data_IF_944807915872
#
_entry.id   IF_944807915872
#
_cell.length_a   1.000
_cell.length_b   1.000
_cell.length_c   1.000
_cell.angle_alpha   90.00
_cell.angle_beta   90.00
_cell.angle_gamma   90.00
#
_symmetry.space_group_name_H-M   'P 1'
#
loop_
_entity.id
_entity.type
_entity.pdbx_description
1 polymer ?
#
# COMPACT_ATOMS: atom_id res chain seq x y z
N UNK A 1 0.96 4.93 -42.20
CA UNK A 1 0.15 6.28 -41.63
C UNK A 1 0.46 7.37 -41.07
N UNK A 2 -0.18 8.17 -41.04
CA UNK A 2 0.72 9.69 -40.52
C UNK A 2 0.19 9.31 -38.51
N UNK A 3 1.56 10.00 -38.04
CA UNK A 3 1.93 10.11 -37.06
C UNK A 3 1.30 11.20 -36.44
N UNK A 4 -0.04 11.05 -36.01
CA UNK A 4 -0.96 12.26 -35.64
C UNK A 4 -0.27 12.57 -34.03
N UNK A 5 0.76 11.80 -33.34
CA UNK A 5 0.91 11.85 -32.01
C UNK A 5 1.62 12.84 -32.03
N UNK A 6 2.79 12.07 -33.30
CA UNK A 6 3.94 13.29 -33.18
C UNK A 6 4.05 14.43 -33.92
N UNK A 7 3.02 14.99 -34.35
CA UNK A 7 2.88 16.35 -34.39
C UNK A 7 3.03 17.53 -33.27
N UNK A 8 3.17 18.45 -33.68
CA UNK A 8 3.33 19.62 -32.89
C UNK A 8 2.35 20.10 -32.31
N UNK A 9 2.42 20.40 -31.25
CA UNK A 9 1.11 21.00 -30.68
C UNK A 9 1.88 22.65 -30.28
N UNK A 10 0.48 23.59 -30.28
CA UNK A 10 0.56 25.01 -30.37
C UNK A 10 0.31 25.60 -28.97
N UNK A 11 -0.05 24.96 -27.89
CA UNK A 11 -0.83 25.13 -27.24
C UNK A 11 0.01 25.74 -25.92
N UNK A 12 1.78 25.13 -26.11
CA UNK A 12 2.81 25.36 -25.05
C UNK A 12 2.50 25.22 -23.95
N UNK A 13 2.01 24.03 -23.73
CA UNK A 13 1.65 23.25 -22.17
C UNK A 13 2.24 22.22 -22.24
N UNK A 14 3.52 21.72 -20.99
CA UNK A 14 3.58 20.66 -21.08
C UNK A 14 2.31 20.04 -19.67
N UNK A 15 2.48 18.49 -19.85
CA UNK A 15 1.09 17.67 -19.64
C UNK A 15 2.56 16.99 -18.20
N UNK A 16 2.30 17.23 -17.51
CA UNK A 16 3.32 16.19 -16.12
C UNK A 16 2.41 14.78 -16.11
N UNK A 17 1.44 14.39 -16.76
CA UNK A 17 1.14 13.16 -16.61
C UNK A 17 0.38 12.08 -17.67
N UNK A 18 0.68 11.85 -18.75
CA UNK A 18 -0.41 10.98 -19.57
C UNK A 18 -0.14 9.37 -19.59
N UNK A 19 -1.22 8.36 -19.61
CA UNK A 19 -0.72 7.33 -20.00
C UNK A 19 -2.08 6.37 -19.98
N UNK A 20 -1.78 5.59 -19.50
CA UNK A 20 -2.76 4.07 -18.74
C UNK A 20 -3.34 3.94 -17.83
N UNK A 21 -4.55 4.00 -17.40
CA UNK A 21 -4.99 3.21 -15.88
C UNK A 21 -5.81 2.33 -15.53
N UNK A 22 -5.83 1.65 -15.19
CA UNK A 22 -6.69 0.14 -14.72
C UNK A 22 -6.59 -0.95 -15.48
N UNK A 23 -5.44 -1.08 -15.50
CA UNK A 23 -5.10 -2.36 -16.49
C UNK A 23 -5.20 -3.15 -15.45
N UNK A 24 -5.99 -4.78 -15.94
CA UNK A 24 -6.27 -5.53 -14.82
C UNK A 24 -5.03 -6.70 -15.87
N UNK A 25 -3.85 -7.24 -14.40
CA UNK A 25 -2.86 -7.73 -15.65
C UNK A 25 -2.50 -9.25 -14.11
N UNK A 26 -1.95 -9.83 -14.22
CA UNK A 26 -1.55 -10.89 -13.67
C UNK A 26 -0.03 -10.94 -13.17
N UNK A 27 0.30 -11.03 -11.56
CA UNK A 27 1.63 -11.16 -11.07
C UNK A 27 1.56 -12.21 -10.26
N UNK A 28 2.78 -12.00 -10.33
CA UNK A 28 3.60 -12.96 -9.01
C UNK A 28 4.31 -12.24 -8.15
N UNK A 29 3.88 -12.02 -6.93
CA UNK A 29 4.49 -11.64 -5.55
C UNK A 29 5.55 -12.65 -4.64
N UNK A 30 6.09 -11.82 -4.03
CA UNK A 30 7.33 -12.97 -3.13
C UNK A 30 6.03 -13.31 -1.73
N UNK A 31 6.47 -14.00 -1.28
CA UNK A 31 5.19 -14.51 0.12
C UNK A 31 6.47 -15.22 1.26
N UNK A 32 6.73 -14.62 2.68
CA UNK A 32 8.15 -15.20 3.00
C UNK A 32 7.67 -16.86 4.03
N UNK A 33 6.63 -17.17 3.70
CA UNK A 33 6.30 -18.56 3.65
C UNK A 33 6.00 -19.18 2.96
N UNK A 34 5.25 -18.85 1.13
CA UNK A 34 4.99 -19.93 0.34
C UNK A 34 6.00 -19.55 -0.30
N UNK A 35 6.86 -18.61 -0.57
CA UNK A 35 7.87 -18.27 -1.28
C UNK A 35 7.40 -17.37 -2.39
N UNK A 36 5.97 -17.72 -2.95
CA UNK A 36 5.50 -16.62 -4.25
C UNK A 36 4.08 -16.61 -3.95
N UNK A 37 3.43 -15.97 -4.27
CA UNK A 37 1.81 -15.59 -4.66
C UNK A 37 1.27 -15.27 -5.95
N UNK A 38 0.91 -15.89 -6.72
CA UNK A 38 0.08 -15.31 -8.05
C UNK A 38 -0.99 -14.41 -7.88
N UNK A 39 -1.27 -13.46 -8.22
CA UNK A 39 -2.23 -12.10 -7.75
C UNK A 39 -2.53 -11.56 -9.47
N UNK A 40 -3.78 -10.74 -9.10
CA UNK A 40 -4.21 -9.67 -10.22
C UNK A 40 -4.11 -8.57 -9.58
N UNK A 41 -3.48 -7.49 -10.40
CA UNK A 41 -2.98 -6.17 -10.06
C UNK A 41 -3.89 -5.21 -10.98
N UNK A 42 -3.74 -4.26 -10.62
CA UNK A 42 -4.46 -3.09 -11.24
C UNK A 42 -3.12 -2.20 -11.23
N UNK A 43 -2.95 -1.87 -12.86
CA UNK A 43 -1.68 -1.17 -12.89
C UNK A 43 -1.71 0.29 -13.64
N UNK A 44 -1.26 1.48 -13.10
CA UNK A 44 -0.90 2.30 -13.99
C UNK A 44 0.23 2.97 -14.45
N UNK A 45 0.25 3.70 -15.23
CA UNK A 45 1.41 3.99 -15.78
C UNK A 45 1.27 4.94 -16.52
N UNK A 46 2.30 6.02 -16.54
CA UNK A 46 2.30 6.98 -16.86
C UNK A 46 3.50 8.06 -17.37
N UNK A 47 4.14 9.20 -18.41
CA UNK A 47 4.89 9.56 -18.13
C UNK A 47 4.42 10.87 -18.31
N UNK A 48 5.34 12.15 -18.02
CA UNK A 48 5.39 13.26 -18.70
C UNK A 48 5.55 13.45 -20.88
N UNK A 49 4.62 14.60 -20.71
CA UNK A 49 4.67 15.18 -22.40
C UNK A 49 5.20 16.26 -22.64
N UNK A 50 6.37 16.19 -22.78
CA UNK A 50 6.66 18.02 -23.60
C UNK A 50 5.60 18.40 -24.49
N UNK A 51 5.17 19.90 -24.14
CA UNK A 51 4.50 20.98 -24.95
C UNK A 51 4.96 20.69 -26.42
N UNK A 52 5.60 19.83 -26.84
CA UNK A 52 6.09 20.14 -28.49
C UNK A 52 5.05 18.89 -28.96
N UNK A 53 4.67 18.15 -28.32
CA UNK A 53 4.05 16.76 -28.40
C UNK A 53 2.48 17.03 -29.00
N UNK A 54 1.59 16.23 -29.62
CA UNK A 54 -0.26 16.39 -29.43
C UNK A 54 0.14 15.18 -28.72
N UNK A 55 0.74 13.95 -28.47
CA UNK A 55 0.42 12.62 -27.74
C UNK A 55 1.84 12.29 -27.64
N UNK A 56 1.01 11.17 -26.43
CA UNK A 56 1.87 10.13 -26.43
C UNK A 56 1.33 8.63 -27.22
N UNK A 57 2.15 7.80 -26.96
CA UNK A 57 1.78 6.38 -27.72
C UNK A 57 1.22 5.30 -27.03
N UNK A 58 0.19 5.38 -26.59
CA UNK A 58 -0.57 4.84 -25.58
C UNK A 58 -0.88 3.33 -25.95
N UNK A 59 -0.26 2.49 -26.70
CA UNK A 59 -0.06 1.22 -27.41
C UNK A 59 1.09 0.79 -26.42
N UNK A 60 2.15 1.65 -26.50
CA UNK A 60 3.39 1.04 -25.78
C UNK A 60 3.78 1.06 -24.71
N UNK A 61 2.76 1.51 -23.62
CA UNK A 61 2.96 1.19 -22.28
C UNK A 61 2.18 -0.26 -22.27
N UNK A 62 1.13 -0.77 -22.76
CA UNK A 62 0.84 -2.26 -22.55
C UNK A 62 1.23 -3.09 -23.23
N UNK A 63 2.53 -2.51 -24.63
CA UNK A 63 3.47 -3.53 -25.15
C UNK A 63 4.65 -4.17 -24.38
N UNK A 64 5.31 -3.30 -23.68
CA UNK A 64 6.19 -2.86 -22.23
C UNK A 64 5.76 -4.09 -21.53
N UNK A 65 4.20 -3.50 -20.84
CA UNK A 65 3.85 -4.32 -19.85
C UNK A 65 3.56 -6.09 -20.34
N UNK A 66 3.45 -6.61 -21.55
CA UNK A 66 3.29 -7.47 -22.57
C UNK A 66 4.22 -8.71 -21.96
N UNK A 67 5.93 -7.62 -22.52
CA UNK A 67 7.50 -8.32 -22.98
C UNK A 67 7.62 -8.88 -21.63
N UNK A 68 7.70 -8.17 -20.33
CA UNK A 68 7.33 -8.49 -19.36
C UNK A 68 7.01 -9.50 -18.84
N UNK A 69 6.16 -10.36 -19.59
CA UNK A 69 5.84 -11.61 -19.11
C UNK A 69 5.11 -12.20 -17.73
N UNK A 70 4.65 -11.36 -17.47
CA UNK A 70 3.73 -11.76 -15.91
C UNK A 70 4.53 -12.01 -14.60
N UNK A 71 6.18 -11.56 -14.91
CA UNK A 71 6.92 -11.89 -13.50
C UNK A 71 7.32 -10.22 -13.02
N UNK A 72 6.10 -9.57 -12.86
CA UNK A 72 6.30 -8.19 -12.32
C UNK A 72 6.59 -8.31 -10.78
N UNK A 73 7.47 -7.48 -10.33
CA UNK A 73 8.13 -7.63 -9.41
C UNK A 73 8.98 -6.39 -8.43
N UNK A 74 9.42 -6.45 -7.38
CA UNK A 74 10.20 -5.37 -7.02
C UNK A 74 11.25 -4.76 -8.05
N UNK A 75 12.06 -6.09 -8.43
CA UNK A 75 13.52 -5.95 -8.94
C UNK A 75 13.29 -5.77 -10.33
N UNK A 76 12.07 -6.17 -11.29
CA UNK A 76 12.00 -5.40 -12.89
C UNK A 76 11.13 -4.34 -12.64
N UNK A 77 10.25 -4.10 -11.55
CA UNK A 77 9.99 -2.67 -11.92
C UNK A 77 10.47 -1.49 -12.01
N UNK A 78 12.22 -0.99 -11.90
CA UNK A 78 12.80 -0.28 -12.29
C UNK A 78 13.34 -0.41 -13.49
N UNK A 79 13.26 -1.65 -13.89
CA UNK A 79 13.92 -2.13 -15.76
C UNK A 79 12.49 -1.47 -16.59
N UNK A 80 10.96 -1.75 -16.17
CA UNK A 80 9.92 -1.13 -16.93
C UNK A 80 9.79 0.24 -16.90
N UNK A 81 10.22 0.76 -15.59
CA UNK A 81 10.31 2.65 -15.92
C UNK A 81 11.00 3.12 -16.60
N UNK A 82 12.33 2.74 -16.85
CA UNK A 82 13.08 3.30 -17.32
C UNK A 82 12.98 3.06 -19.10
N UNK A 83 12.44 1.79 -19.11
CA UNK A 83 11.88 1.12 -20.90
C UNK A 83 10.78 2.35 -21.08
N UNK A 84 9.86 2.44 -20.12
CA UNK A 84 8.70 3.79 -20.47
C UNK A 84 9.52 4.96 -21.04
N UNK A 85 11.00 5.13 -20.06
CA UNK A 85 10.94 6.10 -20.53
C UNK A 85 11.88 6.58 -21.42
N UNK A 86 12.77 5.29 -22.27
CA UNK A 86 13.41 5.86 -23.08
C UNK A 86 12.04 5.64 -24.22
N UNK A 87 11.07 4.33 -24.63
CA UNK A 87 10.11 4.01 -25.65
C UNK A 87 9.60 5.08 -25.96
N UNK A 88 8.73 6.14 -24.73
CA UNK A 88 7.98 7.34 -24.88
C UNK A 88 8.99 8.54 -24.76
N UNK A 89 9.92 8.35 -24.93
CA UNK A 89 11.16 9.73 -25.20
C UNK A 89 10.53 10.50 -23.97
N UNK A 90 10.47 10.36 -22.53
CA UNK A 90 10.04 11.07 -21.55
C UNK A 90 10.71 11.65 -20.99
N UNK A 91 10.54 12.27 -19.82
CA UNK A 91 11.74 12.89 -19.22
C UNK A 91 11.74 12.01 -17.61
N UNK A 92 10.42 11.85 -17.43
CA UNK A 92 10.14 11.18 -16.30
C UNK A 92 8.79 9.95 -16.50
N UNK A 93 9.14 8.97 -15.98
CA UNK A 93 8.13 7.83 -16.01
C UNK A 93 7.43 7.72 -14.50
N UNK A 94 6.40 6.94 -14.27
CA UNK A 94 5.50 6.63 -12.91
C UNK A 94 4.76 5.28 -13.21
N UNK A 95 4.95 4.33 -12.54
CA UNK A 95 4.18 3.39 -12.17
C UNK A 95 3.87 2.90 -10.88
N UNK A 96 2.32 2.57 -10.79
CA UNK A 96 2.00 1.98 -9.78
C UNK A 96 1.27 0.59 -10.03
N UNK A 97 1.60 0.02 -9.57
CA UNK A 97 0.59 -1.26 -9.03
C UNK A 97 -0.12 -1.73 -7.66
N UNK A 98 -1.40 -2.10 -7.84
CA UNK A 98 -2.31 -2.15 -6.68
C UNK A 98 -2.30 -3.52 -6.63
N UNK A 99 -2.26 -4.70 -6.01
CA UNK A 99 -3.00 -5.95 -5.81
C UNK A 99 -3.41 -6.33 -4.09
N UNK A 100 -4.62 -6.88 -3.99
CA UNK A 100 -4.87 -7.68 -2.43
C UNK A 100 -3.02 -8.73 -2.58
N UNK A 101 -2.98 -8.73 -1.27
CA UNK A 101 -1.59 -9.55 -0.94
C UNK A 101 -2.43 -10.65 0.37
N UNK A 102 -2.51 -12.06 0.27
CA UNK A 102 -2.96 -13.28 1.35
C UNK A 102 -2.04 -13.44 2.23
N UNK A 103 -2.15 -13.66 3.43
CA UNK A 103 -1.35 -13.59 5.00
C UNK A 103 -2.36 -15.14 5.81
N UNK A 104 -1.50 -16.01 5.54
CA UNK A 104 -2.17 -17.34 6.51
C UNK A 104 -2.04 -16.71 7.67
N UNK A 105 -3.80 -16.53 8.38
CA UNK A 105 -3.08 -16.46 9.88
C UNK A 105 -3.96 -17.47 10.43
N UNK A 106 -3.09 -17.82 11.58
CA UNK A 106 -3.30 -19.14 12.85
C UNK A 106 -4.30 -18.06 13.90
N UNK A 107 -5.57 -18.24 13.85
CA UNK A 107 -6.42 -17.95 15.25
C UNK A 107 -5.82 -18.14 16.58
N UNK A 108 -5.83 -17.14 17.37
CA UNK A 108 -4.56 -16.81 19.11
C UNK A 108 -4.90 -17.80 19.73
N UNK A 109 -5.91 -18.86 19.68
CA UNK A 109 -6.31 -20.08 20.37
C UNK A 109 -6.71 -20.86 20.36
N UNK A 110 -7.31 -21.22 19.40
CA UNK A 110 -7.80 -22.21 18.40
C UNK A 110 -6.46 -22.98 17.55
N UNK A 111 -5.86 -22.02 16.84
CA UNK A 111 -5.01 -22.03 15.93
C UNK A 111 -5.54 -22.75 14.57
N UNK A 112 -6.88 -22.60 14.27
CA UNK A 112 -7.99 -22.37 13.12
C UNK A 112 -7.13 -21.30 12.13
N UNK A 113 -6.63 -22.02 11.27
CA UNK A 113 -6.48 -21.07 10.02
C UNK A 113 -6.97 -20.81 8.95
N UNK A 114 -6.96 -19.44 8.56
CA UNK A 114 -7.29 -18.74 7.75
C UNK A 114 -6.66 -17.74 6.90
N UNK A 115 -6.92 -17.47 5.72
CA UNK A 115 -6.42 -16.21 4.41
C UNK A 115 -7.04 -14.73 5.24
N UNK A 116 -5.76 -14.09 5.14
CA UNK A 116 -6.69 -12.31 5.60
C UNK A 116 -5.92 -11.97 4.23
N UNK A 117 -6.59 -10.77 3.58
CA UNK A 117 -6.34 -10.35 2.55
C UNK A 117 -6.09 -8.90 3.18
N UNK A 118 -5.01 -7.97 2.62
CA UNK A 118 -3.96 -7.10 2.70
C UNK A 118 -3.97 -6.13 1.19
N UNK A 119 -4.56 -5.00 1.12
CA UNK A 119 -4.18 -4.04 -0.22
C UNK A 119 -2.81 -3.53 -0.14
N UNK A 120 -2.14 -3.96 -0.76
CA UNK A 120 -0.37 -3.70 -1.19
C UNK A 120 -0.54 -2.80 -2.79
N UNK A 121 0.05 -1.87 -2.22
CA UNK A 121 0.70 -0.97 -3.47
C UNK A 121 2.02 -0.50 -3.77
N UNK A 122 3.08 -1.08 -5.00
CA UNK A 122 3.77 -0.62 -5.43
C UNK A 122 3.71 0.70 -6.48
N UNK A 123 4.81 1.65 -5.92
CA UNK A 123 5.22 3.20 -6.45
C UNK A 123 6.23 3.33 -6.77
N UNK A 124 6.56 3.39 -7.80
CA UNK A 124 7.72 4.07 -8.67
C UNK A 124 8.21 4.87 -9.68
N UNK A 125 8.71 5.78 -9.23
CA UNK A 125 9.15 6.83 -10.11
C UNK A 125 11.05 7.19 -10.57
N UNK A 126 10.70 7.41 -11.68
CA UNK A 126 12.42 7.48 -12.30
C UNK A 126 12.70 8.85 -12.86
N UNK A 127 12.79 10.18 -12.68
CA UNK A 127 13.20 11.22 -13.28
C UNK A 127 14.85 10.85 -13.52
N UNK A 128 15.40 11.48 -12.14
CA UNK A 128 17.04 10.90 -12.58
C UNK A 128 17.42 9.93 -11.69
N UNK A 129 16.81 9.73 -10.67
CA UNK A 129 17.32 7.92 -10.40
C UNK A 129 16.06 7.30 -9.86
N UNK A 130 15.62 6.17 -9.32
CA UNK A 130 14.25 5.66 -9.17
C UNK A 130 14.07 6.00 -7.78
N UNK A 131 13.03 6.50 -7.51
CA UNK A 131 12.07 6.37 -5.67
C UNK A 131 11.48 5.24 -5.82
N UNK A 132 11.25 4.79 -5.18
CA UNK A 132 10.59 3.27 -4.78
C UNK A 132 9.71 3.28 -3.77
N UNK A 133 8.87 3.52 -3.41
CA UNK A 133 7.52 3.11 -2.36
C UNK A 133 6.73 1.67 -2.38
N UNK A 134 6.86 1.20 -1.14
CA UNK A 134 5.79 0.30 -0.72
C UNK A 134 4.79 1.13 -0.36
N UNK A 135 3.78 0.57 -0.42
CA UNK A 135 2.39 1.36 0.38
C UNK A 135 1.83 -0.25 0.75
N UNK A 136 1.06 -0.37 2.26
CA UNK A 136 0.35 -1.37 2.69
C UNK A 136 -0.96 -0.73 3.26
N UNK A 137 -2.28 -1.30 3.38
CA UNK A 137 -3.65 -1.48 3.73
C UNK A 137 -3.96 -2.44 4.56
N UNK A 138 -3.99 -1.79 6.29
CA UNK A 138 -3.71 -2.87 6.94
C UNK A 138 -5.17 -2.49 7.95
N UNK A 139 -6.59 -3.77 7.61
CA UNK A 139 -7.32 -4.02 7.99
C UNK A 139 -7.21 -4.19 9.94
N UNK A 140 -7.70 -3.49 10.97
CA UNK A 140 -7.25 -2.87 12.26
C UNK A 140 -8.55 -3.38 13.26
N UNK A 141 -8.78 -3.73 14.65
CA UNK A 141 -9.93 -3.31 15.46
C UNK A 141 -9.11 -2.31 16.18
N UNK A 142 -9.84 -1.35 16.65
CA UNK A 142 -9.85 -0.29 17.67
C UNK A 142 -10.73 -0.47 18.48
N UNK A 143 -10.27 0.10 19.88
CA UNK A 143 -11.20 0.30 20.93
C UNK A 143 -10.85 1.88 21.39
N UNK A 144 -11.96 2.49 21.79
CA UNK A 144 -11.84 3.45 22.56
C UNK A 144 -11.47 3.42 23.76
N UNK A 145 -10.57 4.49 24.09
CA UNK A 145 -10.09 4.61 25.73
C UNK A 145 -10.93 5.48 26.58
N UNK A 146 -11.43 6.44 25.65
CA UNK A 146 -12.56 7.03 26.49
C UNK A 146 -13.80 6.84 26.80
N UNK A 147 -14.02 5.86 25.89
CA UNK A 147 -15.25 4.98 26.09
C UNK A 147 -14.86 4.19 27.10
N UNK A 148 -14.16 3.46 27.50
CA UNK A 148 -14.11 2.56 28.44
C UNK A 148 -14.30 3.24 29.61
N UNK A 149 -13.36 4.44 29.75
CA UNK A 149 -13.31 5.17 30.83
C UNK A 149 -14.31 5.03 31.89
N UNK A 150 -15.38 6.09 30.84
CA UNK A 150 -16.26 6.53 31.02
C UNK A 150 -17.66 5.88 31.54
N UNK A 151 -17.81 4.66 31.11
CA UNK A 151 -18.75 3.37 31.14
C UNK A 151 -18.69 2.49 32.23
N UNK A 152 -19.82 2.17 32.85
CA UNK A 152 -19.85 1.23 34.03
C UNK A 152 -19.27 -0.35 33.25
N UNK A 153 -20.04 -0.55 32.05
CA UNK A 153 -19.44 -1.76 30.80
C UNK A 153 -19.28 -1.35 29.91
N UNK A 154 -18.62 -2.12 29.43
CA UNK A 154 -18.18 -2.09 27.65
C UNK A 154 -17.53 -0.95 27.07
N UNK A 155 -17.08 -1.13 25.82
CA UNK A 155 -16.38 0.30 25.52
C UNK A 155 -17.00 0.34 23.62
N UNK A 156 -17.06 1.21 23.04
CA UNK A 156 -16.88 1.05 21.45
C UNK A 156 -15.68 1.06 21.04
N UNK A 157 -15.86 -0.26 19.48
CA UNK A 157 -15.06 -0.32 19.11
C UNK A 157 -15.56 -0.19 17.59
N UNK A 158 -14.51 -0.24 16.67
CA UNK A 158 -14.96 -0.65 15.07
C UNK A 158 -13.80 -0.88 14.94
N UNK A 159 -13.96 -1.43 13.28
CA UNK A 159 -12.79 -1.21 12.14
C UNK A 159 -11.97 -0.37 12.11
N UNK A 160 -11.09 -0.12 11.83
CA UNK A 160 -9.85 0.47 11.19
C UNK A 160 -9.17 0.16 10.01
N UNK A 161 -8.55 0.95 9.33
CA UNK A 161 -7.61 0.82 8.44
C UNK A 161 -5.96 1.83 8.68
N UNK A 162 -5.25 1.20 8.88
CA UNK A 162 -3.85 1.98 8.69
C UNK A 162 -3.29 1.34 7.32
N UNK A 163 -2.78 2.74 6.58
CA UNK A 163 -1.84 2.88 5.43
C UNK A 163 -1.05 3.46 5.98
N UNK A 164 -0.45 2.62 5.31
CA UNK A 164 1.99 2.91 5.72
C UNK A 164 2.37 2.83 4.41
N UNK A 165 3.28 3.80 4.40
CA UNK A 165 3.85 3.67 2.83
C UNK A 165 6.00 4.44 3.70
N UNK A 166 6.67 3.16 2.45
CA UNK A 166 8.20 3.17 3.25
C UNK A 166 8.97 3.29 2.13
N UNK A 167 9.79 4.76 2.07
CA UNK A 167 11.37 4.24 1.76
C UNK A 167 12.44 3.36 2.14
N UNK A 168 12.97 2.81 1.42
CA UNK A 168 13.64 1.60 1.91
C UNK A 168 15.28 1.48 1.47
N UNK A 169 16.01 1.20 1.91
CA UNK A 169 17.61 0.81 1.23
C UNK A 169 17.57 0.09 1.16
N UNK A 170 17.15 -1.24 1.58
CA UNK A 170 17.40 -2.70 1.05
C UNK A 170 15.90 -3.22 0.89
N UNK A 171 15.57 -4.44 0.69
CA UNK A 171 14.32 -4.98 0.57
C UNK A 171 13.50 -5.13 2.11
N UNK A 172 12.28 -5.25 1.61
CA UNK A 172 11.16 -4.95 2.61
C UNK A 172 9.86 -6.23 2.68
N UNK A 173 10.01 -6.82 3.34
CA UNK A 173 8.83 -7.77 3.20
C UNK A 173 7.53 -7.09 3.41
N UNK A 174 6.47 -7.40 3.29
CA UNK A 174 5.21 -7.06 2.99
C UNK A 174 4.81 -7.42 4.89
N UNK A 175 4.76 -8.65 4.82
CA UNK A 175 4.22 -9.40 6.03
C UNK A 175 5.17 -8.63 7.49
N UNK A 176 6.22 -8.05 7.94
CA UNK A 176 6.95 -7.46 8.74
C UNK A 176 6.36 -6.10 8.69
N UNK A 177 6.02 -5.68 7.83
CA UNK A 177 5.38 -4.17 7.87
C UNK A 177 3.94 -4.51 8.21
N UNK A 178 2.96 -5.25 7.58
CA UNK A 178 1.48 -5.47 8.30
C UNK A 178 1.64 -6.45 9.83
N UNK A 179 2.75 -7.08 10.27
CA UNK A 179 2.88 -7.25 11.70
C UNK A 179 3.28 -6.20 12.05
N UNK A 180 3.69 -5.63 12.00
CA UNK A 180 4.38 -4.08 12.59
C UNK A 180 3.38 -3.36 13.40
N UNK A 181 2.52 -3.32 12.18
CA UNK A 181 0.88 -2.56 12.13
C UNK A 181 0.01 -3.29 13.07
N UNK A 182 0.19 -4.00 12.53
CA UNK A 182 -1.17 -5.18 13.70
C UNK A 182 -0.61 -5.16 15.10
N UNK A 183 0.48 -5.31 15.37
CA UNK A 183 1.02 -5.32 17.11
C UNK A 183 0.81 -3.80 17.36
N UNK A 184 0.09 -2.71 16.66
CA UNK A 184 0.35 -1.35 17.05
C UNK A 184 -1.31 -1.12 17.03
N UNK A 185 -2.03 -1.57 17.16
CA UNK A 185 -3.59 -1.79 17.02
C UNK A 185 -4.26 -2.20 18.36
N UNK A 186 -5.03 -2.14 18.61
CA UNK A 186 -5.71 -2.38 19.92
C UNK A 186 -5.95 -4.41 20.01
N UNK A 187 -6.61 -4.73 18.70
CA UNK A 187 -6.05 -6.05 17.95
C UNK A 187 -6.02 -6.16 16.62
N UNK A 188 -5.29 -6.75 16.12
CA UNK A 188 -5.29 -7.58 15.14
C UNK A 188 -6.68 -8.66 14.33
N UNK A 189 -6.99 -8.90 13.10
CA UNK A 189 -7.96 -8.75 12.71
C UNK A 189 -7.97 -10.55 12.03
N UNK A 190 -8.78 -11.35 12.28
CA UNK A 190 -8.76 -12.71 11.52
C UNK A 190 -9.62 -12.86 10.75
N UNK A 191 -9.59 -13.81 9.83
CA UNK A 191 -11.15 -13.96 8.88
C UNK A 191 -11.45 -15.41 9.63
N UNK A 192 -11.15 -16.17 10.42
CA UNK A 192 -11.77 -17.21 11.00
C UNK A 192 -11.35 -17.33 12.81
N UNK A 193 -12.80 -17.30 13.64
CA UNK A 193 -12.73 -17.16 14.61
C UNK A 193 -13.45 -18.01 15.50
N UNK A 194 -12.92 -18.98 16.30
CA UNK A 194 -13.82 -19.31 17.09
C UNK A 194 -14.41 -19.11 18.49
N UNK A 195 -15.24 -19.47 19.19
CA UNK A 195 -15.69 -18.90 20.15
C UNK A 195 -15.15 -18.61 21.32
N UNK A 196 -13.76 -19.48 21.51
CA UNK A 196 -12.78 -18.71 22.28
C UNK A 196 -11.96 -18.05 22.03
N UNK A 197 -11.69 -17.92 20.85
CA UNK A 197 -10.96 -16.89 19.97
C UNK A 197 -11.54 -15.57 19.49
N UNK A 198 -13.09 -15.71 19.79
CA UNK A 198 -13.36 -14.67 19.88
C UNK A 198 -13.49 -14.04 21.63
N UNK A 199 -13.16 -14.67 22.08
CA UNK A 199 -13.67 -14.36 23.48
C UNK A 199 -11.66 -13.64 24.03
N UNK A 200 -10.80 -14.47 23.18
CA UNK A 200 -9.57 -13.75 23.35
C UNK A 200 -9.48 -12.34 22.56
N UNK A 201 -9.63 -12.10 21.35
CA UNK A 201 -9.67 -10.73 20.45
C UNK A 201 -10.56 -10.17 21.12
N UNK A 202 -11.73 -10.18 21.58
CA UNK A 202 -12.76 -8.91 22.23
C UNK A 202 -11.54 -8.69 23.74
N UNK A 203 -11.16 -9.57 24.59
CA UNK A 203 -10.51 -8.88 26.11
C UNK A 203 -9.20 -8.15 25.25
N UNK A 204 -8.24 -8.67 24.65
CA UNK A 204 -7.21 -8.18 24.18
C UNK A 204 -7.32 -6.80 23.88
N UNK A 205 -8.43 -6.79 23.09
CA UNK A 205 -8.78 -5.07 22.10
C UNK A 205 -9.56 -3.99 23.49
N UNK A 206 -10.13 -4.70 24.41
CA UNK A 206 -10.27 -4.29 25.97
C UNK A 206 -9.33 -3.94 26.41
N UNK A 207 -8.56 -4.94 26.97
CA UNK A 207 -7.17 -4.36 27.67
C UNK A 207 -5.98 -3.46 26.97
N UNK A 208 -6.08 -3.44 25.96
CA UNK A 208 -5.35 -2.34 24.85
C UNK A 208 -6.06 -1.47 23.87
N UNK A 209 -7.03 -0.58 24.73
CA UNK A 209 -7.39 0.35 24.14
C UNK A 209 -6.43 1.33 23.56
N UNK A 210 -6.90 2.29 22.71
CA UNK A 210 -6.13 3.09 21.36
C UNK A 210 -6.51 3.82 20.68
N UNK A 211 -6.32 5.19 20.97
CA UNK A 211 -6.87 6.50 20.40
C UNK A 211 -6.64 6.24 18.41
N UNK A 212 -6.92 6.65 17.87
CA UNK A 212 -5.80 6.83 16.01
C UNK A 212 -4.54 7.51 16.45
N UNK A 213 -4.43 8.84 17.31
CA UNK A 213 -2.78 9.46 17.60
C UNK A 213 -2.18 8.31 18.33
N UNK A 214 -2.33 7.05 18.71
CA UNK A 214 -2.03 6.48 19.69
C UNK A 214 -0.97 4.96 18.56
N UNK A 215 -2.12 5.31 17.66
CA UNK A 215 -1.52 4.40 16.57
C UNK A 215 -0.78 4.55 15.55
N UNK A 216 -0.80 5.65 15.40
CA UNK A 216 -0.09 6.43 14.30
C UNK A 216 1.75 6.37 15.27
N UNK A 217 1.45 6.91 16.16
CA UNK A 217 2.96 7.32 17.23
C UNK A 217 3.60 5.85 17.70
N UNK A 218 2.76 5.03 17.94
CA UNK A 218 3.66 3.58 17.58
C UNK A 218 4.17 3.26 16.42
N UNK A 219 3.74 3.19 15.27
CA UNK A 219 3.75 2.47 14.25
C UNK A 219 5.42 3.36 13.71
N UNK A 220 5.10 5.23 13.98
CA UNK A 220 6.39 6.13 13.63
C UNK A 220 7.40 5.79 14.27
N UNK A 221 7.07 5.18 15.77
CA UNK A 221 8.67 4.51 16.52
C UNK A 221 9.24 3.86 15.95
N UNK A 222 8.14 2.60 15.89
CA UNK A 222 8.84 1.26 15.16
C UNK A 222 9.60 1.72 13.70
N UNK A 223 8.64 2.49 12.79
CA UNK A 223 9.59 2.68 11.84
C UNK A 223 10.54 3.68 12.04
N UNK A 224 10.95 4.26 12.60
CA UNK A 224 11.95 5.42 13.31
C UNK A 224 12.88 4.77 13.84
N UNK A 225 13.16 3.46 14.63
CA UNK A 225 13.72 2.52 14.66
C UNK A 225 14.71 1.48 13.74
N UNK A 226 13.72 1.34 12.69
CA UNK A 226 14.90 0.56 11.53
C UNK A 226 15.64 1.64 10.60
N UNK A 227 16.47 1.06 10.41
CA UNK A 227 17.82 2.10 9.65
C UNK A 227 17.28 1.16 8.47
N UNK A 228 16.61 0.64 8.14
CA UNK A 228 16.22 0.45 6.67
C UNK A 228 15.42 1.47 5.82
N UNK A 229 14.29 2.00 6.80
CA UNK A 229 13.61 2.98 6.29
C UNK A 229 13.89 4.12 6.25
N UNK A 230 14.24 4.86 5.33
CA UNK A 230 14.46 6.22 4.48
C UNK A 230 13.66 7.84 5.00
N UNK A 231 12.53 7.39 4.87
CA UNK A 231 11.31 8.12 5.00
C UNK A 231 9.70 7.04 5.09
N UNK A 232 8.83 7.71 5.49
CA UNK A 232 7.31 6.90 6.11
C UNK A 232 6.26 7.97 6.09
N UNK A 233 5.25 7.35 5.61
CA UNK A 233 4.19 7.82 6.02
C UNK A 233 2.95 6.98 6.74
N UNK A 234 2.32 7.17 7.71
CA UNK A 234 1.30 6.42 8.51
C UNK A 234 0.19 7.11 8.54
N UNK A 235 -0.83 6.49 8.07
CA UNK A 235 -2.66 7.32 8.49
C UNK A 235 -3.23 5.76 8.87
N UNK A 236 -3.66 6.40 9.99
CA UNK A 236 -4.96 5.18 10.52
C UNK A 236 -6.32 6.15 10.42
N UNK A 237 -6.98 5.36 10.20
CA UNK A 237 -8.67 5.84 9.49
C UNK A 237 -9.19 5.01 10.85
N UNK A 238 -9.72 5.63 11.60
CA UNK A 238 -11.40 4.61 12.20
C UNK A 238 -12.57 5.03 11.90
N UNK A 239 -13.32 4.16 11.66
CA UNK A 239 -14.67 4.09 10.73
C UNK A 239 -15.71 4.19 11.86
N UNK A 240 -15.92 5.18 12.70
CA UNK A 240 -16.61 5.13 13.84
C UNK A 240 -17.47 4.62 14.02
N UNK A 241 -17.95 3.87 15.22
CA UNK A 241 -19.67 2.92 15.29
C UNK A 241 -20.19 3.58 15.67
N UNK A 242 -20.36 4.36 16.31
CA UNK A 242 -20.95 5.84 16.71
C UNK A 242 -21.58 6.70 16.21
N UNK A 243 -20.40 7.21 15.03
CA UNK A 243 -20.96 8.73 14.14
C UNK A 243 -20.46 8.34 13.15
N UNK A 244 -21.41 8.80 12.41
CA UNK A 244 -21.23 9.29 10.49
C UNK A 244 -20.06 9.58 10.11
N UNK A 245 -18.92 9.71 10.76
CA UNK A 245 -18.22 10.09 9.79
C UNK A 245 -17.15 9.28 11.12
N UNK A 246 -15.46 9.34 9.83
CA UNK A 246 -14.29 8.78 10.51
C UNK A 246 -13.34 10.00 11.27
N UNK A 247 -12.81 8.82 12.16
CA UNK A 247 -12.00 9.65 13.17
C UNK A 247 -10.43 9.18 12.60
N UNK A 248 -9.07 10.46 12.22
CA UNK A 248 -8.93 10.34 11.44
C UNK A 248 -6.72 10.78 11.82
N UNK A 249 -6.02 10.16 12.12
CA UNK A 249 -4.30 10.55 12.20
C UNK A 249 -3.26 10.49 11.21
N UNK A 250 -2.24 11.50 11.22
CA UNK A 250 -1.82 11.25 10.37
C UNK A 250 -0.25 11.63 10.68
N UNK A 251 1.00 11.08 10.46
CA UNK A 251 2.53 11.23 10.82
C UNK A 251 3.21 10.92 9.24
N UNK A 252 4.44 11.54 9.13
CA UNK A 252 5.14 11.71 7.97
C UNK A 252 6.46 12.36 8.41
N UNK A 253 7.52 11.41 7.99
CA UNK A 253 9.06 11.43 8.39
C UNK A 253 9.50 11.00 7.45
N UNK A 254 10.36 12.61 7.10
CA UNK A 254 12.07 11.73 5.91
C UNK A 254 13.28 11.81 7.55
N UNK A 255 13.96 10.41 7.33
CA UNK A 255 15.04 9.96 8.17
C UNK A 255 16.00 10.40 7.47
N UNK A 256 16.96 11.00 8.06
CA UNK A 256 18.18 11.74 7.56
C UNK A 256 19.66 10.57 7.26
#
# INVERSE_FOLDING_TARGET
MEDIQNHRDYRNIDIDQVGVKGISYPITVLDKDMGEQQTVALINMYVNLPRYYKGTHMSRFVEILNEHSRRISLQNFTVILKEMKERLTAQSARMEIRFPYFIKKAAPVTGAEGLMEYKCTFKGTLVERPDLVIMINVPISTLCPCSKEISDYGAHNQRGEVKVQVRFKKFVWLEDLIKLVEESASSEVYSVLKREDEKFVTEKAYRNPMFVEDIVREIALKLEGDPNITWFSVESENFESIHNHSAYAYVEKHKI
#
